data_IF_221199556150
#
_entry.id   IF_221199556150
#
_cell.length_a   1.000
_cell.length_b   1.000
_cell.length_c   1.000
_cell.angle_alpha   90.00
_cell.angle_beta   90.00
_cell.angle_gamma   90.00
#
_symmetry.space_group_name_H-M   'P 1'
#
loop_
_entity.id
_entity.type
_entity.pdbx_description
1 polymer ?
#
# COMPACT_ATOMS: atom_id res chain seq x y z
N UNK A 1 21.63 -1.48 20.06
CA UNK A 1 22.54 -0.75 19.57
C UNK A 1 22.41 -1.30 18.45
N UNK A 2 21.91 -0.38 16.87
CA UNK A 2 21.93 -1.16 15.57
C UNK A 2 23.66 -0.62 15.46
N UNK A 3 24.57 -1.05 14.28
CA UNK A 3 25.65 -1.29 14.47
C UNK A 3 26.21 -0.21 12.86
N UNK A 4 24.85 0.26 12.03
CA UNK A 4 25.13 1.33 10.97
C UNK A 4 23.97 2.17 10.90
N UNK A 5 24.23 3.71 10.99
CA UNK A 5 23.61 4.92 10.19
C UNK A 5 22.80 4.61 9.14
N UNK A 6 21.93 5.26 9.05
CA UNK A 6 20.92 5.00 8.22
C UNK A 6 21.77 5.60 6.95
N UNK A 7 22.08 5.40 5.67
CA UNK A 7 22.59 5.36 4.25
C UNK A 7 22.50 6.72 3.91
N UNK A 8 23.64 7.84 4.09
CA UNK A 8 23.37 9.32 3.97
C UNK A 8 22.41 9.68 2.63
N UNK A 9 22.03 9.01 1.56
CA UNK A 9 20.91 8.93 0.12
C UNK A 9 19.75 7.89 0.56
N UNK A 10 19.42 7.39 1.40
CA UNK A 10 17.97 6.13 1.59
C UNK A 10 17.09 6.99 1.93
N UNK A 11 16.60 8.01 0.82
CA UNK A 11 15.59 8.73 0.56
C UNK A 11 14.65 7.33 0.24
N UNK A 12 13.95 6.85 1.28
CA UNK A 12 12.92 5.84 0.55
C UNK A 12 12.06 6.45 0.44
N UNK A 13 11.58 7.66 -1.11
CA UNK A 13 10.62 7.87 -1.98
C UNK A 13 9.58 7.21 -1.34
N UNK A 14 8.67 8.03 -0.73
CA UNK A 14 7.22 7.42 -0.07
C UNK A 14 6.44 7.19 -1.36
N UNK A 15 5.55 6.63 -1.70
CA UNK A 15 4.53 6.46 -2.74
C UNK A 15 3.37 7.38 -2.14
N UNK A 16 2.96 7.72 -3.42
CA UNK A 16 2.08 8.66 -3.23
C UNK A 16 0.05 8.01 -3.88
N UNK A 17 -0.45 8.50 -3.78
CA UNK A 17 -1.63 8.32 -3.97
C UNK A 17 -1.75 7.83 -5.88
N UNK A 18 -1.53 8.65 -6.83
CA UNK A 18 -1.10 8.15 -7.85
C UNK A 18 -0.27 6.78 -8.04
N UNK A 19 0.75 6.19 -6.74
CA UNK A 19 1.07 5.06 -7.09
C UNK A 19 0.26 4.09 -6.75
N UNK A 20 0.15 4.39 -5.58
CA UNK A 20 -1.09 2.95 -5.09
C UNK A 20 -2.37 2.84 -6.36
N UNK A 21 -2.51 3.88 -6.61
CA UNK A 21 -3.69 4.01 -7.97
C UNK A 21 -3.35 3.13 -8.98
N UNK A 22 -2.05 3.65 -9.32
CA UNK A 22 -1.29 2.26 -10.32
C UNK A 22 -1.18 0.73 -9.88
N UNK A 23 -0.51 0.88 -8.91
CA UNK A 23 -0.12 -0.56 -8.34
C UNK A 23 -1.94 -1.31 -8.59
N UNK A 24 -3.15 -0.68 -7.92
CA UNK A 24 -3.99 -0.95 -7.31
C UNK A 24 -4.89 -1.42 -8.86
N UNK A 25 -4.95 -0.58 -9.79
CA UNK A 25 -4.85 -0.74 -11.12
C UNK A 25 -4.45 -2.04 -11.97
N UNK A 26 -3.19 -2.19 -11.65
CA UNK A 26 -2.44 -3.32 -12.43
C UNK A 26 -2.97 -4.40 -11.84
N UNK A 27 -3.33 -4.36 -10.47
CA UNK A 27 -3.58 -5.63 -9.70
C UNK A 27 -4.47 -6.20 -9.80
N UNK A 28 -5.72 -5.29 -10.35
CA UNK A 28 -6.62 -5.73 -10.36
C UNK A 28 -7.63 -6.04 -12.16
N UNK A 29 -6.81 -5.25 -13.08
CA UNK A 29 -6.68 -5.46 -14.09
C UNK A 29 -5.73 -6.42 -15.02
N UNK A 30 -4.55 -6.84 -14.73
CA UNK A 30 -4.05 -7.81 -14.62
C UNK A 30 -3.58 -9.61 -14.39
N UNK A 31 -4.83 -9.29 -12.78
CA UNK A 31 -5.24 -10.54 -12.41
C UNK A 31 -5.85 -11.49 -13.51
N UNK A 32 -4.94 -12.59 -13.53
CA UNK A 32 -5.45 -13.89 -14.15
C UNK A 32 -6.08 -15.02 -13.56
N UNK A 33 -6.22 -14.36 -11.93
CA UNK A 33 -7.00 -15.02 -10.72
C UNK A 33 -8.46 -14.65 -10.94
N UNK A 34 -9.65 -15.16 -10.43
CA UNK A 34 -10.48 -15.43 -10.03
C UNK A 34 -10.72 -14.22 -8.91
N UNK A 35 -10.06 -14.46 -7.65
CA UNK A 35 -9.92 -13.33 -6.79
C UNK A 35 -8.62 -12.02 -7.33
N UNK A 36 -8.65 -11.32 -7.75
CA UNK A 36 -7.58 -10.07 -7.59
C UNK A 36 -7.67 -10.05 -6.13
N UNK A 37 -6.52 -9.62 -5.65
CA UNK A 37 -5.90 -8.89 -4.17
C UNK A 37 -4.84 -8.64 -4.31
N UNK A 38 -4.52 -7.24 -3.58
CA UNK A 38 -3.36 -6.43 -3.59
C UNK A 38 -2.82 -6.25 -2.02
N UNK A 39 -1.54 -6.47 -1.89
CA UNK A 39 -0.56 -5.85 -0.19
C UNK A 39 -0.25 -5.00 -0.67
N UNK A 40 -0.35 -4.36 0.25
CA UNK A 40 0.54 -2.95 0.58
C UNK A 40 1.08 -2.51 1.93
N UNK A 41 2.01 -2.00 1.56
CA UNK A 41 2.71 -1.58 3.15
C UNK A 41 2.89 -0.21 3.45
N UNK A 42 2.16 0.30 5.17
CA UNK A 42 1.45 1.69 5.43
C UNK A 42 3.00 2.23 5.04
N UNK A 43 4.33 1.64 5.84
CA UNK A 43 5.38 2.63 6.13
C UNK A 43 5.73 3.49 4.48
N UNK A 44 5.63 2.37 3.56
CA UNK A 44 5.86 2.67 2.14
C UNK A 44 5.40 3.81 1.79
N UNK A 45 4.41 4.52 2.20
CA UNK A 45 3.06 5.35 1.90
C UNK A 45 3.54 6.78 2.68
N UNK A 46 3.31 8.00 2.32
CA UNK A 46 2.88 9.07 2.63
C UNK A 46 1.72 9.51 3.59
N UNK A 47 0.24 8.76 3.39
CA UNK A 47 -0.78 8.99 3.64
C UNK A 47 -1.18 7.76 5.33
N UNK A 48 -1.66 8.35 5.59
CA UNK A 48 -1.87 7.77 6.80
C UNK A 48 -2.45 6.19 6.38
N UNK A 49 -2.64 4.79 7.59
CA UNK A 49 -3.65 4.12 7.46
C UNK A 49 -4.92 4.59 6.85
N UNK A 50 -5.56 5.42 7.74
CA UNK A 50 -6.80 6.04 7.93
C UNK A 50 -7.55 6.20 6.60
N UNK A 51 -6.29 6.83 6.43
CA UNK A 51 -7.14 8.13 4.94
C UNK A 51 -6.87 6.78 4.11
N UNK A 52 -6.20 5.86 3.65
CA UNK A 52 -5.97 4.71 2.82
C UNK A 52 -7.33 3.91 2.79
N UNK A 53 -7.90 3.36 4.12
CA UNK A 53 -8.87 2.70 4.66
C UNK A 53 -10.13 3.88 3.72
N UNK A 54 -10.41 4.81 4.01
CA UNK A 54 -11.42 5.98 4.33
C UNK A 54 -11.70 6.15 2.48
N UNK A 55 -10.54 6.26 1.98
CA UNK A 55 -10.58 6.40 0.39
C UNK A 55 -10.89 4.75 -0.73
N UNK A 56 -10.05 3.73 -0.18
CA UNK A 56 -10.22 2.67 -0.82
C UNK A 56 -11.78 2.00 -0.37
N UNK A 57 -12.45 2.16 0.55
CA UNK A 57 -13.99 1.71 1.12
C UNK A 57 -14.83 2.72 -0.13
N UNK A 58 -14.56 4.16 -0.13
CA UNK A 58 -15.58 4.87 -0.99
C UNK A 58 -15.27 4.91 -2.37
N UNK A 59 -14.12 3.73 -2.84
CA UNK A 59 -13.49 3.44 -4.28
C UNK A 59 -14.57 2.09 -4.27
N UNK A 60 -14.73 1.23 -3.06
CA UNK A 60 -15.58 0.14 -2.94
C UNK A 60 -14.75 -1.26 -3.17
N UNK A 61 -13.56 -1.41 -2.75
CA UNK A 61 -12.51 -1.99 -2.39
C UNK A 61 -12.90 -2.22 -0.67
N UNK A 62 -12.34 -3.71 -1.06
CA UNK A 62 -12.79 -3.83 0.61
C UNK A 62 -11.09 -4.23 0.96
N UNK A 63 -11.07 -3.86 2.13
CA UNK A 63 -9.42 -3.57 3.10
C UNK A 63 -9.37 -4.29 4.04
N UNK A 64 -8.53 -5.27 3.95
CA UNK A 64 -8.44 -6.44 5.00
C UNK A 64 -6.56 -5.98 5.49
N UNK A 65 -7.34 -5.40 7.32
CA UNK A 65 -6.02 -5.34 8.10
C UNK A 65 -5.58 -6.38 8.70
N UNK A 66 -4.82 -7.02 7.85
CA UNK A 66 -3.75 -8.43 8.24
C UNK A 66 -2.89 -7.78 8.96
N UNK A 67 -2.37 -6.58 9.44
CA UNK A 67 -1.32 -6.02 10.38
C UNK A 67 -0.99 -4.78 10.50
N UNK A 68 -0.73 -4.39 11.52
CA UNK A 68 -0.60 -3.11 11.83
C UNK A 68 -0.20 -1.95 10.38
N UNK A 69 1.28 -2.80 9.83
CA UNK A 69 1.81 -2.06 9.08
C UNK A 69 1.18 -2.28 7.73
N UNK A 70 0.75 -3.00 6.61
CA UNK A 70 0.16 -4.06 5.86
C UNK A 70 -1.65 -4.12 5.94
N UNK A 71 -1.86 -3.92 4.77
CA UNK A 71 -3.52 -3.61 4.50
C UNK A 71 -3.46 -4.69 2.93
N UNK A 72 -4.87 -5.40 3.24
CA UNK A 72 -4.70 -6.14 1.70
C UNK A 72 -5.98 -5.38 1.02
N UNK A 73 -6.01 -5.42 -0.17
CA UNK A 73 -7.04 -4.76 -0.93
C UNK A 73 -7.84 -5.95 -1.53
N UNK A 74 -8.94 -6.32 -1.46
CA UNK A 74 -9.84 -7.41 -2.53
C UNK A 74 -10.92 -6.54 -2.81
#
# INVERSE_FOLDING_TARGET
MSKLSRKPNHHVKKLTWSDLDNILISAFTESATDHPSAVIRLSDYEMSKSEIIEEAIAQGYTVIDNSDDFLEFE
#
